data_IF_885324473595
#
_entry.id   IF_885324473595
#
_cell.length_a   1.000
_cell.length_b   1.000
_cell.length_c   1.000
_cell.angle_alpha   90.00
_cell.angle_beta   90.00
_cell.angle_gamma   90.00
#
_symmetry.space_group_name_H-M   'P 1'
#
loop_
_entity.id
_entity.type
_entity.pdbx_description
1 polymer ?
#
# COMPACT_ATOMS: atom_id res chain seq x y z
N UNK A 1 -5.08 -101.95 -22.96
CA UNK A 1 -5.32 -100.82 -22.14
C UNK A 1 -4.83 -99.80 -22.21
N UNK A 2 -5.16 -98.98 -23.12
CA UNK A 2 -4.55 -97.68 -23.27
C UNK A 2 -5.00 -96.28 -22.22
N UNK A 3 -4.25 -95.99 -21.72
CA UNK A 3 -4.33 -94.89 -20.91
C UNK A 3 -4.38 -93.80 -22.21
N UNK A 4 -4.84 -92.75 -21.73
CA UNK A 4 -5.01 -91.12 -22.51
C UNK A 4 -3.80 -90.48 -21.95
N UNK A 5 -3.43 -90.04 -22.47
CA UNK A 5 -2.05 -88.98 -22.03
C UNK A 5 -2.77 -87.59 -22.04
N UNK A 6 -3.16 -87.00 -21.19
CA UNK A 6 -3.50 -85.56 -20.49
C UNK A 6 -2.47 -84.78 -21.06
N UNK A 7 -2.31 -83.86 -21.76
CA UNK A 7 -1.54 -82.49 -22.00
C UNK A 7 -1.82 -81.57 -21.39
N UNK A 8 -1.41 -81.19 -20.48
CA UNK A 8 -1.59 -80.02 -19.49
C UNK A 8 -0.37 -78.62 -19.94
N UNK A 9 -1.44 -78.26 -20.73
CA UNK A 9 -0.03 -77.13 -21.48
C UNK A 9 -1.18 -75.60 -21.80
N UNK A 10 -2.48 -75.69 -21.75
CA UNK A 10 -3.03 -74.58 -22.75
C UNK A 10 -3.89 -73.22 -21.69
N UNK A 11 -3.97 -74.04 -20.42
CA UNK A 11 -4.61 -73.23 -19.41
C UNK A 11 -3.69 -72.34 -18.47
N UNK A 12 -2.41 -72.84 -18.34
CA UNK A 12 -1.79 -72.14 -17.21
C UNK A 12 -0.72 -71.18 -18.43
N UNK A 13 -0.76 -71.07 -19.39
CA UNK A 13 -0.17 -69.72 -20.33
C UNK A 13 -1.47 -68.83 -20.40
N UNK A 14 -2.81 -68.82 -21.00
CA UNK A 14 -3.80 -67.74 -21.00
C UNK A 14 -4.19 -67.41 -19.02
N UNK A 15 -4.00 -68.28 -18.32
CA UNK A 15 -3.70 -67.48 -16.98
C UNK A 15 -2.63 -66.68 -16.60
N UNK A 16 -1.80 -67.00 -16.74
CA UNK A 16 -0.21 -66.34 -16.63
C UNK A 16 -0.34 -65.01 -17.37
N UNK A 17 -1.10 -64.84 -19.01
CA UNK A 17 -1.03 -63.39 -19.42
C UNK A 17 -2.18 -62.84 -19.04
N UNK A 18 -3.31 -63.23 -18.70
CA UNK A 18 -4.12 -62.54 -17.85
C UNK A 18 -3.54 -61.75 -16.25
N UNK A 19 -2.97 -62.59 -15.72
CA UNK A 19 -2.15 -62.15 -14.29
C UNK A 19 -1.53 -60.80 -14.76
N UNK A 20 -0.64 -61.02 -15.45
CA UNK A 20 0.72 -60.25 -15.96
C UNK A 20 -0.21 -58.77 -16.71
N UNK A 21 -1.54 -59.19 -17.56
CA UNK A 21 -1.78 -57.62 -17.49
C UNK A 21 -2.57 -57.18 -17.15
N UNK A 22 -3.56 -58.01 -16.04
CA UNK A 22 -3.85 -57.25 -14.75
C UNK A 22 -2.98 -56.69 -13.86
N UNK A 23 -2.37 -56.88 -13.90
CA UNK A 23 -0.77 -56.14 -13.10
C UNK A 23 -0.24 -55.13 -13.10
N UNK A 24 0.35 -54.90 -14.83
CA UNK A 24 0.74 -54.20 -16.03
C UNK A 24 -0.57 -52.87 -15.69
N UNK A 25 -1.54 -53.29 -15.93
CA UNK A 25 -2.63 -52.34 -16.06
C UNK A 25 -3.01 -51.77 -14.48
N UNK A 26 -2.79 -52.25 -13.26
CA UNK A 26 -2.51 -51.60 -12.08
C UNK A 26 -1.88 -50.50 -11.75
N UNK A 27 -0.26 -51.12 -12.22
CA UNK A 27 0.67 -49.97 -12.32
C UNK A 27 0.93 -49.15 -13.11
N UNK A 28 0.10 -49.61 -14.25
CA UNK A 28 0.12 -48.25 -14.96
C UNK A 28 -0.89 -47.37 -14.61
N UNK A 29 -2.11 -47.43 -14.02
CA UNK A 29 -3.41 -46.48 -13.40
C UNK A 29 -2.63 -45.97 -12.03
N UNK A 30 -1.70 -46.96 -11.22
CA UNK A 30 -1.24 -46.34 -10.14
C UNK A 30 0.20 -45.10 -10.39
N UNK A 31 0.87 -45.54 -11.97
CA UNK A 31 1.51 -44.51 -12.12
C UNK A 31 0.89 -43.12 -12.34
N UNK A 32 -0.41 -42.93 -13.29
CA UNK A 32 -0.90 -42.02 -14.10
C UNK A 32 -1.58 -41.25 -12.76
N UNK A 33 -2.50 -42.24 -11.45
CA UNK A 33 -2.14 -41.59 -10.27
C UNK A 33 -1.49 -40.95 -9.57
N UNK A 34 -0.31 -41.26 -9.67
CA UNK A 34 0.73 -40.46 -8.47
C UNK A 34 1.14 -39.58 -9.55
N UNK A 35 0.84 -39.47 -10.95
CA UNK A 35 1.44 -38.10 -11.87
C UNK A 35 0.36 -36.84 -11.67
N UNK A 36 -0.99 -37.47 -11.90
CA UNK A 36 -2.15 -36.57 -11.50
C UNK A 36 -1.60 -35.90 -10.22
N UNK A 37 -1.56 -36.85 -9.10
CA UNK A 37 -1.66 -36.02 -7.28
C UNK A 37 -0.42 -35.03 -7.69
N UNK A 38 0.76 -35.22 -8.30
CA UNK A 38 2.13 -34.36 -8.39
C UNK A 38 1.34 -33.25 -9.09
N UNK A 39 0.80 -33.09 -10.39
CA UNK A 39 0.47 -32.03 -11.10
C UNK A 39 -0.52 -31.34 -9.96
N UNK A 40 -1.51 -31.78 -9.59
CA UNK A 40 -2.18 -31.01 -8.57
C UNK A 40 -1.64 -30.14 -7.37
N UNK A 41 -0.88 -31.23 -6.84
CA UNK A 41 0.02 -30.35 -5.80
C UNK A 41 1.11 -29.86 -6.34
N UNK A 42 1.27 -29.69 -7.38
CA UNK A 42 2.31 -28.61 -8.25
C UNK A 42 0.83 -27.17 -7.77
N UNK A 43 0.01 -27.41 -8.52
CA UNK A 43 -1.14 -26.22 -8.74
C UNK A 43 -1.48 -25.73 -7.33
N UNK A 44 -1.46 -26.52 -6.30
CA UNK A 44 -2.05 -25.69 -5.05
C UNK A 44 -0.60 -25.06 -4.25
N UNK A 45 0.61 -25.45 -4.60
CA UNK A 45 1.56 -24.47 -4.18
C UNK A 45 1.76 -23.50 -5.44
N UNK A 46 1.86 -23.21 -6.70
CA UNK A 46 1.60 -22.52 -7.33
C UNK A 46 0.96 -21.16 -7.06
N UNK A 47 -0.64 -21.94 -6.35
CA UNK A 47 -1.85 -20.64 -6.07
C UNK A 47 -1.19 -20.34 -4.27
N UNK A 48 -0.53 -21.09 -3.81
CA UNK A 48 -0.36 -20.78 -2.53
C UNK A 48 1.02 -19.44 -2.19
N UNK A 49 1.72 -19.70 -3.25
CA UNK A 49 3.37 -19.14 -3.26
C UNK A 49 2.83 -17.56 -3.57
N UNK A 50 2.10 -17.59 -4.75
CA UNK A 50 1.49 -16.03 -5.74
C UNK A 50 0.44 -15.35 -3.94
N UNK A 51 -0.63 -16.16 -3.80
CA UNK A 51 -1.34 -15.50 -2.11
C UNK A 51 -0.15 -15.00 -1.32
N UNK A 52 0.64 -16.03 -1.15
CA UNK A 52 1.78 -15.33 0.15
C UNK A 52 1.99 -14.14 -0.59
N UNK A 53 2.80 -13.94 -2.03
CA UNK A 53 3.83 -12.89 -2.02
C UNK A 53 2.54 -11.60 -2.54
N UNK A 54 1.24 -12.12 -2.74
CA UNK A 54 0.22 -10.59 -2.89
C UNK A 54 0.19 -10.05 -1.51
N UNK A 55 0.15 -10.77 -0.28
CA UNK A 55 0.02 -10.62 0.56
C UNK A 55 0.92 -9.81 1.30
N UNK A 56 2.01 -10.07 0.50
CA UNK A 56 3.48 -9.77 1.46
C UNK A 56 3.41 -8.04 0.86
N UNK A 57 3.26 -8.12 -0.46
CA UNK A 57 3.20 -6.74 -0.96
C UNK A 57 2.20 -5.77 -0.29
N UNK A 58 0.66 -6.49 -0.10
CA UNK A 58 0.14 -4.99 0.32
C UNK A 58 0.54 -4.96 1.54
N UNK A 59 1.39 -6.10 2.94
CA UNK A 59 1.71 -5.55 3.86
C UNK A 59 2.70 -4.53 3.71
N UNK A 60 3.78 -4.90 2.72
CA UNK A 60 4.53 -3.74 2.29
C UNK A 60 4.02 -2.11 1.86
N UNK A 61 2.99 -2.18 1.28
CA UNK A 61 2.42 -0.84 0.71
C UNK A 61 1.79 0.09 2.00
N UNK A 62 0.99 -1.21 2.33
CA UNK A 62 0.62 -0.34 3.93
C UNK A 62 1.62 0.45 4.78
N UNK A 63 2.43 -0.43 4.98
CA UNK A 63 3.98 -0.43 5.90
C UNK A 63 4.87 1.31 5.61
N UNK A 64 4.81 1.21 4.22
CA UNK A 64 5.03 2.21 3.32
C UNK A 64 4.30 3.58 3.16
N UNK A 65 2.83 3.23 3.04
CA UNK A 65 1.75 4.61 3.58
C UNK A 65 1.94 5.00 4.62
N UNK A 66 1.86 4.49 5.51
CA UNK A 66 1.61 4.37 7.39
C UNK A 66 3.41 5.22 7.74
N UNK A 67 4.60 4.42 6.86
CA UNK A 67 5.60 5.42 7.36
C UNK A 67 6.09 7.02 7.06
N UNK A 68 5.19 7.22 5.98
CA UNK A 68 4.78 8.60 5.08
C UNK A 68 3.98 9.51 5.66
N UNK A 69 3.01 8.58 6.31
CA UNK A 69 1.88 9.33 7.16
C UNK A 69 2.71 9.81 9.07
N UNK A 70 3.22 8.78 9.29
CA UNK A 70 4.04 9.45 10.13
C UNK A 70 5.65 10.26 10.05
N UNK A 71 6.10 10.26 8.75
CA UNK A 71 7.02 11.17 8.15
C UNK A 71 6.24 13.06 8.38
N UNK A 72 4.72 12.65 7.54
CA UNK A 72 5.04 13.91 7.77
C UNK A 72 4.01 14.70 9.41
N UNK A 73 3.39 13.97 10.45
CA UNK A 73 3.31 14.05 11.51
C UNK A 73 4.30 14.60 12.10
N UNK A 74 5.71 13.97 12.17
CA UNK A 74 6.43 14.78 12.98
C UNK A 74 7.40 15.68 11.99
N UNK A 75 7.46 15.91 11.10
CA UNK A 75 7.27 16.99 10.36
C UNK A 75 6.66 18.61 10.73
N UNK A 76 5.39 18.09 10.79
CA UNK A 76 4.34 18.90 10.80
C UNK A 76 4.46 19.31 12.77
N UNK A 77 4.92 18.37 13.27
CA UNK A 77 4.94 18.75 14.88
C UNK A 77 6.19 19.69 14.57
N UNK A 78 7.48 19.65 14.73
CA UNK A 78 8.42 20.25 14.23
C UNK A 78 8.25 21.70 13.96
N UNK A 79 7.44 21.82 12.93
CA UNK A 79 6.98 22.98 12.56
C UNK A 79 6.19 23.86 13.33
N UNK A 80 5.45 23.15 13.84
CA UNK A 80 3.83 23.86 14.63
C UNK A 80 4.49 23.77 16.12
N UNK A 81 4.89 23.11 17.35
CA UNK A 81 5.24 23.37 18.44
C UNK A 81 7.00 23.84 18.35
N UNK A 82 6.55 25.05 17.99
CA UNK A 82 7.82 25.86 18.20
C UNK A 82 7.86 27.38 18.03
N UNK A 83 8.69 27.71 19.07
CA UNK A 83 8.48 29.09 20.02
C UNK A 83 8.21 30.46 18.94
N UNK A 84 9.14 30.11 18.23
CA UNK A 84 9.74 31.30 16.77
C UNK A 84 8.91 31.55 15.89
N UNK A 85 7.87 30.06 15.47
CA UNK A 85 6.54 29.62 14.89
C UNK A 85 5.44 30.15 15.44
N UNK A 86 5.36 29.84 16.59
CA UNK A 86 4.20 30.75 17.53
C UNK A 86 4.26 32.29 17.28
N UNK A 87 5.18 32.85 17.52
CA UNK A 87 5.86 34.33 17.49
C UNK A 87 5.01 35.04 16.15
N UNK A 88 5.11 34.22 15.01
CA UNK A 88 5.61 34.82 13.54
C UNK A 88 3.90 34.45 13.26
N UNK A 89 3.63 33.16 13.71
CA UNK A 89 2.26 32.95 13.02
C UNK A 89 0.87 32.98 13.64
N UNK A 90 0.86 32.58 14.67
CA UNK A 90 -0.18 32.38 15.80
C UNK A 90 -1.45 33.69 15.76
N UNK A 91 -1.01 34.91 15.72
CA UNK A 91 -2.33 36.07 15.90
C UNK A 91 -2.17 36.24 14.29
N UNK A 92 -1.33 36.82 13.95
CA UNK A 92 -1.06 37.45 12.28
C UNK A 92 0.52 36.81 11.37
N UNK A 93 0.32 36.32 10.81
CA UNK A 93 1.14 35.49 9.50
C UNK A 93 1.89 36.74 9.62
N UNK A 94 3.44 36.59 10.30
CA UNK A 94 4.68 37.57 9.09
C UNK A 94 5.21 36.77 8.34
N UNK A 95 4.95 37.55 6.83
CA UNK A 95 5.15 37.04 5.59
C UNK A 95 6.46 37.35 5.38
N UNK A 96 7.80 38.16 6.24
CA UNK A 96 8.63 38.27 5.89
C UNK A 96 9.80 36.94 6.62
N UNK A 97 9.02 36.61 7.68
CA UNK A 97 9.11 35.00 8.42
C UNK A 97 9.03 34.08 7.64
N UNK A 98 7.77 33.57 7.51
CA UNK A 98 6.89 32.34 6.77
C UNK A 98 7.91 32.42 5.07
N UNK A 99 7.84 33.26 4.50
CA UNK A 99 7.94 33.42 3.10
C UNK A 99 9.21 33.74 2.80
N UNK A 100 9.99 34.78 2.67
CA UNK A 100 10.94 35.72 2.58
C UNK A 100 12.26 34.66 3.09
N UNK A 101 11.92 34.54 4.45
CA UNK A 101 12.92 33.35 5.01
C UNK A 101 12.77 32.02 4.40
N UNK A 102 11.88 31.53 4.36
CA UNK A 102 11.45 30.04 3.50
C UNK A 102 11.57 29.43 4.79
N UNK A 103 10.61 30.00 6.12
CA UNK A 103 10.48 28.81 7.10
C UNK A 103 9.27 27.98 7.00
N UNK A 104 8.00 28.81 6.06
CA UNK A 104 7.50 28.08 5.37
C UNK A 104 6.86 28.16 3.84
N UNK A 105 8.21 27.98 3.71
CA UNK A 105 8.19 28.86 1.89
C UNK A 105 8.64 27.24 1.17
N UNK A 106 9.12 27.37 0.02
CA UNK A 106 9.80 26.67 -1.01
C UNK A 106 10.12 25.21 -0.62
N UNK A 107 10.89 25.85 0.50
CA UNK A 107 12.22 24.39 0.79
C UNK A 107 11.08 23.45 1.12
N UNK A 108 10.14 23.17 2.17
CA UNK A 108 9.05 22.48 2.07
C UNK A 108 8.67 21.28 1.29
N UNK A 109 8.29 21.94 0.16
CA UNK A 109 8.06 21.61 -1.07
C UNK A 109 9.26 20.56 -2.05
N UNK A 110 10.28 21.69 -1.70
CA UNK A 110 11.91 20.89 -2.43
C UNK A 110 12.13 19.79 -1.95
N UNK A 111 11.98 19.93 -0.79
CA UNK A 111 13.08 18.69 0.64
C UNK A 111 11.58 17.88 0.78
N UNK A 112 10.65 17.88 0.71
CA UNK A 112 9.61 17.11 1.29
C UNK A 112 8.68 16.20 0.66
N UNK A 113 8.65 16.87 -1.04
CA UNK A 113 7.15 17.58 -1.35
C UNK A 113 5.82 17.26 -1.13
N UNK A 114 5.74 18.71 0.15
CA UNK A 114 4.33 18.72 0.37
C UNK A 114 3.98 19.91 -0.84
N UNK A 115 2.71 19.26 -1.57
CA UNK A 115 2.24 20.23 -2.13
C UNK A 115 1.51 21.41 -1.82
N UNK A 116 0.88 21.00 -0.34
CA UNK A 116 0.21 22.05 0.31
C UNK A 116 0.71 22.49 1.94
N UNK A 117 0.98 23.66 2.50
CA UNK A 117 1.44 24.13 3.49
C UNK A 117 0.24 25.59 3.57
N UNK A 118 -0.48 25.46 4.93
CA UNK A 118 -1.06 26.27 5.32
C UNK A 118 -1.20 26.77 6.96
N UNK A 119 -1.43 27.68 6.75
CA UNK A 119 -1.80 28.36 8.53
C UNK A 119 -3.35 28.84 8.55
N UNK A 120 -3.96 28.35 9.39
CA UNK A 120 -5.22 28.52 9.72
C UNK A 120 -5.52 29.58 10.79
N UNK A 121 -6.19 30.61 11.40
CA UNK A 121 -6.81 31.34 12.32
C UNK A 121 -7.20 30.47 13.11
N UNK A 122 -7.75 30.33 13.94
CA UNK A 122 -8.09 29.78 15.57
C UNK A 122 -9.79 29.50 15.17
N UNK A 123 -10.06 30.02 14.44
CA UNK A 123 -11.57 29.73 13.25
C UNK A 123 -11.52 29.11 12.42
N UNK A 124 -10.49 29.00 11.85
CA UNK A 124 -9.97 27.77 11.23
C UNK A 124 -10.20 28.49 9.48
N UNK A 125 -9.85 29.92 9.12
CA UNK A 125 -10.32 30.25 7.97
C UNK A 125 -8.68 30.21 7.95
N UNK A 126 -8.29 30.16 6.80
CA UNK A 126 -7.03 29.88 5.73
C UNK A 126 -6.34 31.50 5.96
N UNK A 127 -4.87 31.49 6.49
CA UNK A 127 -4.21 32.71 6.67
C UNK A 127 -3.43 32.85 5.76
N UNK A 128 -2.58 32.09 5.88
CA UNK A 128 -1.38 31.74 4.56
C UNK A 128 -1.48 30.63 4.12
N UNK A 129 -1.08 30.42 2.60
CA UNK A 129 -0.90 28.86 1.84
C UNK A 129 0.13 29.02 0.87
N UNK A 130 0.59 28.03 0.63
CA UNK A 130 1.98 27.85 -0.28
C UNK A 130 1.21 26.46 -0.63
N UNK A 131 1.65 26.63 -2.41
CA UNK A 131 1.30 25.64 -3.29
C UNK A 131 1.80 25.20 -4.13
N UNK A 132 2.02 23.51 -4.13
CA UNK A 132 3.74 23.14 -4.84
C UNK A 132 5.03 24.26 -4.68
N UNK A 133 5.32 24.70 -3.64
CA UNK A 133 6.11 25.61 -3.17
C UNK A 133 5.98 27.03 -4.08
N UNK A 134 4.90 27.65 -4.24
CA UNK A 134 4.87 29.00 -4.70
C UNK A 134 3.33 29.75 -3.67
N UNK A 135 4.08 30.32 -3.42
CA UNK A 135 2.98 31.41 -2.22
C UNK A 135 1.58 32.30 -3.24
N UNK A 136 0.79 31.33 -3.25
CA UNK A 136 -0.45 30.98 -4.25
C UNK A 136 -1.93 31.18 -2.89
N UNK A 137 -2.35 32.34 -3.17
CA UNK A 137 -3.32 32.83 -2.29
C UNK A 137 -4.74 31.68 -2.37
N UNK A 138 -4.65 30.31 -1.43
CA UNK A 138 -5.84 29.96 -1.67
C UNK A 138 -6.09 28.86 -0.16
N UNK A 139 -7.57 28.73 -0.43
CA UNK A 139 -7.93 28.15 0.63
C UNK A 139 -8.06 26.80 1.09
N UNK A 140 -8.13 26.49 2.12
CA UNK A 140 -7.68 24.86 2.91
C UNK A 140 -9.64 24.22 2.02
N UNK A 141 -9.88 24.72 2.63
CA UNK A 141 -11.11 24.44 2.16
C UNK A 141 -11.53 24.07 0.76
N UNK A 142 -11.02 24.67 0.02
CA UNK A 142 -11.46 24.68 -1.56
C UNK A 142 -10.63 23.03 -1.95
N UNK A 143 -9.45 22.90 -1.05
CA UNK A 143 -8.82 22.01 -1.35
C UNK A 143 -9.33 20.54 -1.21
N UNK A 144 -9.70 20.44 0.12
CA UNK A 144 -10.49 19.58 0.59
C UNK A 144 -11.56 19.35 0.95
N UNK A 145 -12.43 20.64 0.76
CA UNK A 145 -14.52 20.03 0.64
C UNK A 145 -14.65 20.72 2.08
N UNK A 146 -15.62 21.28 2.93
CA UNK A 146 -16.10 21.73 3.58
C UNK A 146 -15.95 20.41 4.91
N UNK A 147 -16.68 19.53 4.42
CA UNK A 147 -16.86 18.35 5.21
C UNK A 147 -15.36 17.77 6.18
N UNK A 148 -14.51 17.55 4.94
CA UNK A 148 -13.35 17.27 5.61
C UNK A 148 -12.22 17.61 6.29
N UNK A 149 -12.33 18.90 5.55
CA UNK A 149 -12.04 19.81 7.10
C UNK A 149 -12.38 20.20 8.09
N UNK A 150 -13.49 20.40 8.21
CA UNK A 150 -14.46 19.98 9.49
C UNK A 150 -13.82 19.05 10.62
N UNK A 151 -13.72 17.88 9.86
CA UNK A 151 -13.55 16.36 10.56
C UNK A 151 -12.26 16.78 10.81
N UNK A 152 -11.43 17.26 10.06
CA UNK A 152 -9.64 17.04 10.50
C UNK A 152 -9.66 18.22 11.74
N UNK A 153 -10.12 19.52 11.58
CA UNK A 153 -10.18 20.36 13.02
C UNK A 153 -10.92 19.66 14.31
N UNK A 154 -11.81 18.78 13.73
CA UNK A 154 -12.76 17.98 15.05
C UNK A 154 -11.84 16.81 15.40
N UNK A 155 -11.19 16.42 14.30
CA UNK A 155 -10.35 15.35 14.99
C UNK A 155 -8.79 15.91 16.28
N UNK A 156 -8.17 16.64 15.25
CA UNK A 156 -7.08 17.45 15.98
C UNK A 156 -7.82 18.32 17.59
N UNK A 157 -9.28 18.79 17.46
CA UNK A 157 -9.73 19.35 18.80
C UNK A 157 -9.72 18.12 19.89
N UNK A 158 -9.87 16.84 19.73
CA UNK A 158 -10.00 15.92 20.57
C UNK A 158 -8.73 14.89 20.83
N UNK A 159 -7.73 15.88 20.10
CA UNK A 159 -6.26 15.28 20.50
C UNK A 159 -5.50 16.43 20.90
N UNK A 160 -4.96 16.62 21.95
CA UNK A 160 -3.83 17.65 22.63
C UNK A 160 -2.53 17.47 22.22
N UNK A 161 -1.90 18.28 21.91
CA UNK A 161 -0.01 17.95 21.19
C UNK A 161 0.42 16.49 20.83
N UNK A 162 -0.70 16.11 19.48
CA UNK A 162 -0.53 15.33 19.24
C UNK A 162 -0.96 15.36 17.35
N UNK A 163 -0.45 15.90 16.28
CA UNK A 163 -0.48 15.88 15.21
C UNK A 163 -1.43 15.04 14.83
N UNK A 164 -2.61 15.01 14.15
CA UNK A 164 -3.35 14.44 13.23
C UNK A 164 -3.63 14.27 12.30
N UNK A 165 -3.89 12.82 11.40
CA UNK A 165 -3.83 12.96 9.60
C UNK A 165 -4.62 12.00 9.54
N UNK A 166 -5.29 12.07 8.34
CA UNK A 166 -5.74 11.48 7.35
C UNK A 166 -5.41 11.67 5.63
N UNK A 167 -6.10 10.31 5.75
CA UNK A 167 -5.79 9.97 3.56
C UNK A 167 -7.57 10.47 3.40
N UNK A 168 -7.03 11.43 2.65
CA UNK A 168 -8.76 11.85 1.53
C UNK A 168 -8.06 12.04 -0.21
N UNK A 169 -9.15 12.41 -0.83
CA UNK A 169 -8.62 12.46 -2.10
C UNK A 169 -8.62 14.19 -2.75
N UNK A 170 -7.70 14.85 -3.13
CA UNK A 170 -7.69 16.04 -3.58
C UNK A 170 -7.54 16.31 -5.05
N UNK A 171 -8.39 16.14 -5.86
CA UNK A 171 -8.91 16.11 -7.54
C UNK A 171 -8.07 14.93 -8.06
N UNK A 172 -9.16 13.70 -7.05
CA UNK A 172 -9.04 12.54 -7.41
C UNK A 172 -7.59 11.62 -7.03
N UNK A 173 -6.83 12.64 -6.50
CA UNK A 173 -5.64 11.86 -6.19
C UNK A 173 -5.57 11.81 -4.81
N UNK A 174 -5.13 10.69 -4.22
CA UNK A 174 -4.90 10.44 -2.95
C UNK A 174 -3.98 11.10 -2.04
N UNK A 175 -4.16 12.10 -1.23
CA UNK A 175 -3.39 12.78 -0.56
C UNK A 175 -3.41 11.93 1.05
N UNK A 176 -2.40 13.00 1.85
CA UNK A 176 -2.50 12.45 3.40
C UNK A 176 -2.37 14.36 3.65
N UNK A 177 -3.05 14.28 4.72
CA UNK A 177 -3.32 16.03 5.32
C UNK A 177 -2.93 15.61 6.38
N UNK A 178 -2.33 16.36 7.32
CA UNK A 178 -2.16 16.44 8.35
C UNK A 178 -2.10 17.91 9.14
N UNK A 179 -2.67 17.92 10.08
CA UNK A 179 -2.87 19.12 10.84
C UNK A 179 -2.35 19.56 12.71
N UNK A 180 -2.42 20.38 12.79
CA UNK A 180 -1.34 20.31 14.29
C UNK A 180 -1.62 22.03 14.65
N UNK A 181 -1.67 22.15 16.14
CA UNK A 181 -2.00 23.39 16.73
C UNK A 181 -0.29 24.08 17.08
N UNK A 182 -0.53 24.87 16.78
CA UNK A 182 1.00 25.73 16.37
C UNK A 182 0.72 26.55 18.45
N UNK A 183 2.20 25.79 18.30
CA UNK A 183 1.96 26.17 20.06
C UNK A 183 3.73 26.62 20.52
N UNK A 184 4.27 27.17 21.56
CA UNK A 184 5.45 27.14 22.30
C UNK A 184 6.38 26.25 21.93
N UNK A 185 5.60 24.89 21.96
CA UNK A 185 6.87 24.13 22.24
C UNK A 185 7.01 23.72 23.88
N UNK A 186 8.74 23.61 23.61
CA UNK A 186 9.32 23.55 25.08
C UNK A 186 9.92 24.94 25.57
N UNK A 187 9.83 25.83 24.22
CA UNK A 187 10.17 27.27 24.24
C UNK A 187 9.64 28.28 25.25
N UNK A 188 10.50 27.72 26.41
CA UNK A 188 9.35 29.21 27.83
C UNK A 188 10.10 30.01 27.40
N UNK A 189 11.05 31.06 27.02
CA UNK A 189 11.33 32.08 26.64
C UNK A 189 9.53 33.07 26.03
N UNK A 190 8.92 32.25 25.42
CA UNK A 190 7.58 32.62 25.03
C UNK A 190 6.62 32.42 25.37
N UNK A 191 5.89 33.33 25.92
CA UNK A 191 4.62 33.17 26.92
C UNK A 191 3.44 33.06 26.12
N UNK A 192 2.32 31.52 25.76
CA UNK A 192 1.47 31.30 25.49
C UNK A 192 -0.04 32.64 26.24
N UNK A 193 -0.18 33.10 24.39
CA UNK A 193 -1.42 34.03 24.47
C UNK A 193 -2.62 33.14 25.04
N UNK A 194 -3.67 34.03 25.96
CA UNK A 194 -5.07 32.95 25.64
C UNK A 194 -5.79 33.18 24.79
N UNK A 195 -6.46 32.08 25.01
CA UNK A 195 -7.26 31.74 23.37
C UNK A 195 -7.14 30.25 22.97
N UNK A 196 -7.75 29.94 21.76
CA UNK A 196 -7.22 28.93 20.49
C UNK A 196 -6.21 29.01 19.70
N UNK A 197 -5.19 28.06 20.21
CA UNK A 197 -4.10 28.40 19.02
C UNK A 197 -4.38 28.35 17.62
N UNK A 198 -4.13 29.24 16.56
CA UNK A 198 -3.71 28.55 15.23
C UNK A 198 -3.69 27.45 14.76
N UNK A 199 -3.56 27.15 13.57
CA UNK A 199 -3.44 25.58 12.88
C UNK A 199 -2.50 25.29 12.00
N UNK A 200 -1.25 24.39 12.03
CA UNK A 200 -0.83 24.40 10.56
C UNK A 200 -1.32 23.18 10.17
N UNK A 201 -1.49 23.18 8.94
CA UNK A 201 -1.56 22.18 7.75
C UNK A 201 -0.55 21.78 6.82
N UNK A 202 -0.01 20.18 6.95
CA UNK A 202 0.89 20.12 5.44
C UNK A 202 -0.54 19.02 4.73
N UNK A 203 0.16 19.17 3.32
CA UNK A 203 -0.95 18.43 2.84
C UNK A 203 0.57 17.79 1.62
N UNK A 204 0.27 16.25 1.40
CA UNK A 204 1.05 15.41 0.64
C UNK A 204 0.12 14.67 -0.39
N UNK A 205 0.24 15.19 -1.64
CA UNK A 205 -0.52 14.24 -2.51
C UNK A 205 0.30 13.12 -3.29
N UNK A 206 -0.37 11.82 -2.98
CA UNK A 206 0.37 10.69 -3.37
C UNK A 206 0.15 10.50 -4.91
N UNK A 207 0.92 11.95 -5.75
CA UNK A 207 0.96 11.43 -7.30
C UNK A 207 1.50 10.12 -8.12
N UNK A 208 1.65 9.96 -8.57
CA UNK A 208 1.88 8.53 -9.82
C UNK A 208 3.25 8.61 -9.65
N UNK A 209 4.38 9.61 -9.57
CA UNK A 209 5.61 9.87 -9.42
C UNK A 209 6.42 9.14 -8.54
N UNK A 210 5.29 9.77 -7.03
CA UNK A 210 5.19 9.71 -4.95
C UNK A 210 5.23 7.91 -5.11
N UNK A 211 4.14 7.57 -6.19
CA UNK A 211 3.62 5.96 -5.50
C UNK A 211 4.23 5.15 -6.71
N UNK A 212 5.26 5.54 -7.86
CA UNK A 212 6.34 4.78 -7.94
C UNK A 212 7.79 4.62 -7.54
N UNK A 213 7.56 5.66 -6.84
CA UNK A 213 8.89 5.98 -6.02
C UNK A 213 8.74 5.18 -4.39
N UNK A 214 7.40 5.31 -4.20
CA UNK A 214 7.14 3.99 -2.75
C UNK A 214 7.19 3.07 -3.21
N UNK A 215 6.37 1.97 -4.36
CA UNK A 215 6.53 0.95 -4.73
C UNK A 215 8.17 0.77 -5.03
N UNK A 216 8.81 1.24 -5.69
CA UNK A 216 10.88 0.92 -5.89
C UNK A 216 11.07 0.87 -4.34
N UNK A 217 11.15 1.72 -3.59
CA UNK A 217 11.28 1.34 -2.17
C UNK A 217 10.91 -0.01 -1.05
N UNK A 218 9.55 0.12 -1.57
CA UNK A 218 8.93 -1.64 -1.01
C UNK A 218 9.22 -2.34 -1.78
N UNK A 219 10.12 -2.87 -2.92
CA UNK A 219 10.32 -3.55 -4.42
C UNK A 219 8.95 -4.22 -4.45
N UNK A 220 8.12 -3.02 -5.03
CA UNK A 220 6.86 -3.38 -5.08
C UNK A 220 7.01 -2.97 -7.06
N UNK A 221 6.44 -3.66 -8.03
CA UNK A 221 6.19 -3.04 -9.14
C UNK A 221 5.00 -2.40 -9.65
N UNK A 222 5.50 -1.13 -10.64
CA UNK A 222 4.19 -0.65 -11.11
C UNK A 222 2.89 -0.58 -9.95
N UNK A 223 3.32 0.42 -8.90
CA UNK A 223 2.15 1.06 -7.97
C UNK A 223 1.46 2.09 -8.66
N UNK A 224 0.28 2.13 -9.12
CA UNK A 224 -0.46 3.19 -9.47
C UNK A 224 -1.84 3.36 -8.53
N UNK A 225 -2.45 4.19 -9.11
CA UNK A 225 -3.83 4.78 -9.28
C UNK A 225 -4.76 4.33 -9.82
N UNK A 226 -5.89 3.75 -9.46
CA UNK A 226 -7.09 3.31 -10.34
C UNK A 226 -8.35 3.80 -9.98
N UNK A 227 -9.27 5.02 -10.70
CA UNK A 227 -10.22 5.33 -9.97
C UNK A 227 -11.66 4.11 -9.57
N UNK A 228 -11.15 3.06 -10.13
CA UNK A 228 -12.45 1.79 -10.40
C UNK A 228 -11.74 0.72 -9.81
N UNK A 229 -11.89 -0.06 -8.10
CA UNK A 229 -11.57 -1.56 -8.74
C UNK A 229 -11.48 -2.33 -9.72
N UNK A 230 -10.46 -2.81 -9.75
CA UNK A 230 -10.34 -3.62 -10.97
C UNK A 230 -10.30 -5.30 -10.83
N UNK A 231 -11.28 -5.87 -11.27
CA UNK A 231 -11.00 -7.44 -11.12
C UNK A 231 -10.00 -8.25 -11.59
N UNK A 232 -9.32 -8.98 -11.14
CA UNK A 232 -8.21 -10.01 -11.11
C UNK A 232 -6.80 -9.33 -11.29
N UNK A 233 -6.62 -7.91 -10.41
CA UNK A 233 -5.36 -7.81 -10.19
C UNK A 233 -5.56 -7.12 -8.82
N UNK A 234 -4.02 -7.60 -8.35
CA UNK A 234 -3.41 -7.06 -7.24
C UNK A 234 -3.95 -5.67 -6.32
N UNK A 235 -4.42 -5.11 -5.64
CA UNK A 235 -5.28 -3.74 -5.04
C UNK A 235 -4.99 -3.76 -4.03
N UNK A 236 -5.12 -3.02 -3.55
CA UNK A 236 -4.78 -2.16 -1.53
C UNK A 236 -6.00 -1.29 -2.20
N UNK A 237 -7.55 -1.23 -1.63
CA UNK A 237 -8.46 -0.66 -1.31
C UNK A 237 -8.19 0.48 -0.09
N UNK A 238 -8.24 2.01 -0.15
CA UNK A 238 -8.40 2.92 1.02
C UNK A 238 -9.38 3.64 1.05
N UNK A 239 -10.54 3.52 2.28
CA UNK A 239 -11.49 4.04 2.46
C UNK A 239 -10.98 5.72 2.86
N UNK A 240 -11.95 6.60 1.90
CA UNK A 240 -11.30 8.30 2.23
C UNK A 240 -12.66 9.21 2.12
N UNK A 241 -12.91 9.91 3.05
CA UNK A 241 -14.07 10.61 3.63
C UNK A 241 -15.31 11.21 2.36
N UNK A 242 -13.93 11.10 1.01
CA UNK A 242 -14.68 11.81 -0.57
C UNK A 242 -14.66 10.60 -1.53
N UNK A 243 -14.51 9.17 -1.10
CA UNK A 243 -14.39 7.90 -2.04
C UNK A 243 -13.33 6.81 -1.80
N UNK A 244 -13.38 6.46 -2.39
CA UNK A 244 -12.38 4.98 -1.95
C UNK A 244 -11.44 5.46 -3.33
N UNK A 245 -10.27 5.05 -2.46
CA UNK A 245 -8.79 4.75 -3.21
C UNK A 245 -8.71 3.50 -3.80
N UNK A 246 -7.76 3.58 -5.05
CA UNK A 246 -7.65 1.31 -5.24
C UNK A 246 -6.08 1.66 -5.66
N UNK A 247 -5.56 1.59 -5.19
CA UNK A 247 -3.44 1.22 -5.09
C UNK A 247 -3.66 -0.50 -6.42
N UNK A 248 -3.13 0.05 -7.23
CA UNK A 248 -2.75 -1.25 -8.32
C UNK A 248 -1.18 -0.99 -8.02
N UNK A 249 -1.21 -2.84 -8.37
CA UNK A 249 0.43 -3.25 -8.59
C UNK A 249 0.33 -4.62 -9.58
N UNK A 250 1.93 -4.86 -9.88
CA UNK A 250 1.95 -5.53 -10.42
C UNK A 250 2.58 -6.66 -10.22
N UNK A 251 2.03 -8.41 -9.40
CA UNK A 251 2.06 -9.43 -8.61
C UNK A 251 3.19 -9.55 -9.68
N UNK A 252 4.46 -10.14 -8.63
CA UNK A 252 5.99 -10.99 -9.29
C UNK A 252 4.91 -12.51 -9.95
N UNK A 253 4.10 -12.78 -9.03
CA UNK A 253 3.52 -14.46 -9.85
C UNK A 253 4.74 -15.16 -9.67
N UNK A 254 5.77 -15.52 -8.46
CA UNK A 254 6.34 -16.53 -8.62
C UNK A 254 5.92 -18.00 -8.34
N UNK A 255 4.88 -18.53 -8.30
CA UNK A 255 4.48 -20.08 -8.39
C UNK A 255 4.81 -20.00 -9.86
N UNK A 256 4.67 -19.04 -10.69
CA UNK A 256 4.65 -19.22 -12.29
C UNK A 256 5.92 -19.79 -12.72
N UNK A 257 6.98 -19.52 -11.59
CA UNK A 257 8.29 -19.75 -11.93
C UNK A 257 8.52 -21.24 -11.56
N UNK A 258 7.67 -21.86 -10.77
CA UNK A 258 7.21 -23.48 -10.32
C UNK A 258 7.14 -23.98 -11.09
N UNK A 259 6.14 -23.63 -11.86
CA UNK A 259 5.14 -24.40 -12.65
C UNK A 259 6.07 -24.77 -14.58
N UNK A 260 6.62 -23.38 -14.99
CA UNK A 260 7.84 -23.26 -15.68
C UNK A 260 9.02 -24.33 -15.67
N UNK A 261 9.75 -24.47 -14.43
CA UNK A 261 10.73 -25.18 -14.17
C UNK A 261 10.58 -26.72 -13.71
N UNK A 262 9.23 -26.89 -13.22
CA UNK A 262 8.51 -28.53 -11.91
C UNK A 262 7.86 -29.34 -13.54
N UNK A 263 7.19 -28.62 -14.29
CA UNK A 263 6.28 -29.40 -15.10
C UNK A 263 7.22 -30.16 -16.01
N UNK A 264 8.17 -29.34 -16.83
CA UNK A 264 8.59 -29.95 -17.91
C UNK A 264 10.01 -31.73 -17.29
N UNK A 265 10.50 -31.25 -16.23
CA UNK A 265 10.66 -32.69 -15.19
C UNK A 265 9.63 -33.48 -15.15
N UNK A 266 8.64 -33.33 -14.27
CA UNK A 266 7.44 -34.54 -14.15
C UNK A 266 7.35 -34.76 -15.57
N UNK A 267 6.99 -34.11 -16.51
CA UNK A 267 6.66 -35.05 -17.81
C UNK A 267 8.02 -36.30 -18.37
N UNK A 268 8.93 -35.65 -18.60
CA UNK A 268 10.20 -36.01 -18.96
C UNK A 268 10.14 -37.21 -17.68
N UNK A 269 9.76 -37.45 -16.49
CA UNK A 269 9.70 -38.33 -15.39
C UNK A 269 9.07 -39.82 -16.19
N UNK A 270 8.01 -39.46 -16.48
CA UNK A 270 7.18 -40.23 -17.42
C UNK A 270 7.57 -40.83 -18.74
N UNK A 271 8.33 -40.48 -18.71
CA UNK A 271 8.85 -40.70 -20.34
C UNK A 271 10.43 -41.28 -20.47
N UNK A 272 10.69 -41.60 -19.39
CA UNK A 272 11.67 -42.68 -18.97
C UNK A 272 11.24 -43.96 -18.18
#
# INVERSE_FOLDING_TARGET
MTLPLTTPGFTDAEHSKRLINKTFTYVVTLLIAIFAAAIISLLIIKNNVNEISDSHDDFLLRKALDTRQESIRSHLKDYAEWGDAYKHLHQNVDMHWAWDKQNLGKSLYDNFGYEGVFVLSPEGATRYSVISGKRIPEDLERWLGQSTKDRLLSELSKKKGVPVSMLTLIDGIPAIVSAEWITTGDDSSVQPLPGRPSVMVFVDKLTAKKLLAIGHDAAIKNVRISPNEVNNQTSLTISTPNGDVHILWDSENPGQALIVYFLPLLILSVLL
#
